data_IF_395518963330
#
_entry.id   IF_395518963330
#
_cell.length_a   1.000
_cell.length_b   1.000
_cell.length_c   1.000
_cell.angle_alpha   90.00
_cell.angle_beta   90.00
_cell.angle_gamma   90.00
#
_symmetry.space_group_name_H-M   'P 1'
#
loop_
_entity.id
_entity.type
_entity.pdbx_description
1 polymer ?
#
# COMPACT_ATOMS: atom_id res chain seq x y z
N UNK A 1 -34.09 11.18 -6.06
CA UNK A 1 -32.68 10.97 -6.92
C UNK A 1 -31.80 10.43 -6.48
N UNK A 2 -31.78 8.86 -6.70
CA UNK A 2 -30.70 8.31 -5.70
C UNK A 2 -28.93 8.49 -6.82
N UNK A 3 -27.66 8.11 -6.09
CA UNK A 3 -26.63 8.90 -6.25
C UNK A 3 -26.54 7.65 -6.92
N UNK A 4 -25.90 7.54 -8.29
CA UNK A 4 -24.85 7.10 -8.94
C UNK A 4 -24.13 5.80 -8.60
N UNK A 5 -23.84 4.54 -8.51
CA UNK A 5 -23.03 3.78 -7.80
C UNK A 5 -21.76 4.09 -8.46
N UNK A 6 -20.36 4.34 -7.66
CA UNK A 6 -19.15 4.36 -7.66
C UNK A 6 -18.74 3.42 -8.57
N UNK A 7 -18.14 3.35 -9.54
CA UNK A 7 -17.26 2.79 -10.65
C UNK A 7 -16.37 1.77 -10.28
N UNK A 8 -16.09 1.11 -9.12
CA UNK A 8 -14.83 0.82 -8.52
C UNK A 8 -14.19 -0.36 -10.21
N UNK A 9 -14.53 -0.80 -10.84
CA UNK A 9 -14.09 -1.58 -12.03
C UNK A 9 -13.60 -1.20 -13.33
N UNK A 10 -14.01 -0.04 -13.49
CA UNK A 10 -13.59 0.72 -14.78
C UNK A 10 -12.52 1.50 -13.98
N UNK A 11 -12.02 1.59 -12.72
CA UNK A 11 -10.82 1.41 -12.12
C UNK A 11 -9.73 0.42 -12.42
N UNK A 12 -10.06 -0.60 -12.53
CA UNK A 12 -9.48 -1.71 -12.21
C UNK A 12 -8.63 -2.13 -13.74
N UNK A 13 -9.45 -1.71 -14.52
CA UNK A 13 -9.50 -1.79 -16.50
C UNK A 13 -8.49 -0.59 -16.27
N UNK A 14 -8.58 0.08 -15.92
CA UNK A 14 -8.28 1.96 -16.00
C UNK A 14 -6.60 1.63 -15.05
N UNK A 15 -6.53 0.80 -13.90
CA UNK A 15 -5.51 0.75 -13.52
C UNK A 15 -4.41 -0.32 -14.73
N UNK A 16 -4.67 -1.45 -15.14
CA UNK A 16 -4.11 -1.76 -16.61
C UNK A 16 -4.24 -1.10 -17.60
N UNK A 17 -4.96 -0.51 -18.05
CA UNK A 17 -4.64 0.41 -19.05
C UNK A 17 -3.97 1.71 -19.06
N UNK A 18 -3.55 2.10 -17.76
CA UNK A 18 -2.96 3.59 -17.48
C UNK A 18 -1.94 3.17 -17.12
N UNK A 19 -1.62 2.25 -16.75
CA UNK A 19 -0.06 1.61 -16.29
C UNK A 19 0.29 1.14 -18.25
N UNK A 20 -0.32 1.30 -19.42
CA UNK A 20 -0.02 1.03 -20.67
C UNK A 20 0.27 2.68 -21.31
N UNK A 21 -0.76 3.37 -21.17
CA UNK A 21 -1.59 4.33 -21.46
C UNK A 21 -0.80 5.85 -20.81
N UNK A 22 -0.99 5.58 -19.69
CA UNK A 22 -1.11 6.64 -18.62
C UNK A 22 1.06 7.47 -18.75
N UNK A 23 1.29 7.72 -19.27
CA UNK A 23 2.67 9.05 -19.02
C UNK A 23 2.39 9.06 -17.60
N UNK A 24 2.87 8.21 -16.87
CA UNK A 24 3.78 8.65 -15.50
C UNK A 24 5.33 8.83 -15.82
N UNK A 25 5.67 10.20 -16.33
CA UNK A 25 6.68 10.56 -15.66
C UNK A 25 6.17 10.61 -14.36
N UNK A 26 7.10 10.27 -13.28
CA UNK A 26 6.58 10.57 -11.91
C UNK A 26 6.76 12.05 -11.77
N UNK A 27 6.00 12.41 -11.90
CA UNK A 27 5.80 14.29 -11.62
C UNK A 27 5.22 14.06 -10.13
N UNK A 28 6.14 14.95 -9.43
CA UNK A 28 5.69 14.57 -7.99
C UNK A 28 4.21 15.29 -8.27
N UNK A 29 2.99 15.01 -7.65
CA UNK A 29 1.49 15.19 -7.92
C UNK A 29 1.94 16.06 -6.35
N UNK A 30 1.44 17.54 -7.57
CA UNK A 30 1.36 19.03 -7.12
C UNK A 30 -0.05 19.31 -7.81
N UNK A 31 -1.34 18.30 -7.01
CA UNK A 31 -2.81 18.71 -7.69
C UNK A 31 -3.37 19.94 -6.61
N UNK A 32 -4.38 20.28 -6.94
CA UNK A 32 -5.23 21.51 -6.11
C UNK A 32 -5.70 20.61 -4.79
N UNK A 33 -5.41 19.19 -4.65
CA UNK A 33 -5.89 18.15 -3.84
C UNK A 33 -4.34 17.58 -3.00
N UNK A 34 -3.34 18.08 -3.38
CA UNK A 34 -2.15 17.27 -2.81
C UNK A 34 -0.96 18.52 -2.89
N UNK A 35 -0.03 18.57 -2.07
CA UNK A 35 -0.46 18.52 -0.69
C UNK A 35 -2.18 18.70 -0.32
N UNK A 36 -2.57 17.83 0.88
CA UNK A 36 -4.22 18.63 1.29
C UNK A 36 -3.61 20.26 2.00
N UNK A 37 -4.93 21.05 1.55
CA UNK A 37 -4.34 22.15 1.49
C UNK A 37 -4.50 22.36 2.77
N UNK A 38 -5.18 22.26 3.45
CA UNK A 38 -5.74 22.51 5.01
C UNK A 38 -4.15 21.77 6.11
N UNK A 39 -3.94 20.64 5.92
CA UNK A 39 -2.51 20.25 6.19
C UNK A 39 -1.23 21.45 5.68
N UNK A 40 -1.51 22.14 4.97
CA UNK A 40 -0.41 23.09 4.65
C UNK A 40 -0.67 24.39 5.24
N UNK A 41 -2.23 24.94 5.37
CA UNK A 41 -3.10 25.73 6.26
C UNK A 41 -2.69 25.09 8.02
N UNK A 42 -2.52 24.33 8.44
CA UNK A 42 -2.16 23.78 9.79
C UNK A 42 -0.87 23.86 10.10
N UNK A 43 0.32 23.37 8.74
CA UNK A 43 1.56 23.59 9.06
C UNK A 43 2.39 24.77 8.80
N UNK A 44 1.46 25.98 8.22
CA UNK A 44 2.08 27.38 8.02
C UNK A 44 2.70 27.82 9.01
N UNK A 45 2.18 28.06 10.24
CA UNK A 45 2.74 28.78 11.15
C UNK A 45 3.82 27.92 12.08
N UNK A 46 4.29 26.29 11.59
CA UNK A 46 5.54 25.62 11.95
C UNK A 46 6.35 26.29 11.17
N UNK A 47 6.04 25.55 9.73
CA UNK A 47 6.88 26.34 9.20
C UNK A 47 7.79 27.60 9.20
N UNK A 48 6.74 28.58 9.21
CA UNK A 48 7.33 29.59 9.52
C UNK A 48 8.22 30.05 10.99
N UNK A 49 8.03 29.32 12.16
CA UNK A 49 8.63 29.36 13.40
C UNK A 49 9.68 28.19 13.00
N UNK A 50 9.71 27.70 12.13
CA UNK A 50 11.27 26.68 12.31
C UNK A 50 12.17 27.70 11.09
N UNK A 51 11.81 27.92 9.84
CA UNK A 51 12.57 28.88 9.21
C UNK A 51 13.29 29.82 9.94
N UNK A 52 12.76 30.82 10.94
CA UNK A 52 13.50 31.35 11.56
C UNK A 52 14.33 31.00 12.80
N UNK A 53 13.99 29.68 13.50
CA UNK A 53 14.75 29.15 14.55
C UNK A 53 15.88 28.32 13.50
N UNK A 54 16.15 28.33 12.66
CA UNK A 54 16.83 27.31 11.94
C UNK A 54 17.75 27.59 11.24
N UNK A 55 16.99 29.06 10.43
CA UNK A 55 17.90 29.62 8.93
C UNK A 55 17.75 28.94 7.69
N UNK A 56 16.79 27.73 7.75
CA UNK A 56 16.71 27.11 6.35
C UNK A 56 15.88 28.04 5.34
N UNK A 57 16.47 27.97 3.79
CA UNK A 57 15.91 28.48 2.90
C UNK A 57 14.93 28.19 2.26
N UNK A 58 13.53 28.98 1.82
CA UNK A 58 12.66 28.07 1.35
C UNK A 58 13.34 27.62 -0.49
N UNK A 59 14.18 28.02 -0.75
CA UNK A 59 14.85 27.39 -1.92
C UNK A 59 15.17 26.18 -1.53
N UNK A 60 16.27 26.16 -0.77
CA UNK A 60 16.22 24.42 0.34
C UNK A 60 15.05 23.55 0.38
N UNK A 61 13.77 23.89 1.13
CA UNK A 61 13.16 23.31 1.29
C UNK A 61 12.32 22.67 -0.23
N UNK A 62 11.97 23.67 -0.81
CA UNK A 62 11.46 23.23 -2.08
C UNK A 62 12.41 22.44 -3.18
N UNK A 63 13.81 22.37 -2.84
CA UNK A 63 14.70 21.78 -4.14
C UNK A 63 14.53 20.35 -3.40
N UNK A 64 14.65 19.86 -1.56
CA UNK A 64 14.54 19.27 -1.52
C UNK A 64 12.83 18.19 -1.72
N UNK A 65 12.08 18.97 -1.55
CA UNK A 65 11.04 18.77 -1.55
C UNK A 65 10.72 18.44 -3.39
N UNK A 66 10.79 19.04 -4.01
CA UNK A 66 10.41 18.80 -5.54
C UNK A 66 11.51 18.40 -6.25
N UNK A 67 12.66 18.37 -6.21
CA UNK A 67 14.20 18.63 -6.81
C UNK A 67 14.92 16.85 -6.24
N UNK A 68 16.18 16.77 -6.24
CA UNK A 68 16.77 15.64 -6.18
C UNK A 68 17.17 15.99 -4.25
N UNK A 69 18.04 15.14 -3.98
CA UNK A 69 18.35 15.01 -2.36
C UNK A 69 19.71 16.17 -2.16
N UNK A 70 19.86 16.82 -1.58
CA UNK A 70 21.02 17.78 -1.09
C UNK A 70 21.04 17.38 0.39
N UNK A 71 21.89 17.91 0.87
CA UNK A 71 22.26 18.20 2.01
C UNK A 71 22.81 19.89 2.35
N UNK A 72 21.53 20.25 3.47
CA UNK A 72 21.94 21.43 3.99
C UNK A 72 21.67 21.00 5.59
N UNK A 73 22.83 21.79 6.11
CA UNK A 73 22.78 21.81 7.73
C UNK A 73 21.27 22.51 8.20
N UNK A 74 20.76 23.51 7.49
CA UNK A 74 19.95 24.60 8.05
C UNK A 74 18.45 23.64 7.68
N UNK A 75 18.34 23.09 6.78
CA UNK A 75 17.40 22.13 5.99
C UNK A 75 17.29 21.03 7.17
N UNK A 76 18.16 20.17 7.44
CA UNK A 76 18.26 19.13 8.07
C UNK A 76 17.92 19.39 9.74
N UNK A 77 18.07 20.35 10.11
CA UNK A 77 18.01 20.53 11.51
C UNK A 77 16.10 21.38 11.14
N UNK A 78 15.50 21.98 10.50
CA UNK A 78 14.48 22.28 9.62
C UNK A 78 13.67 21.08 9.91
N UNK A 79 14.13 19.86 9.22
CA UNK A 79 13.36 18.89 9.30
C UNK A 79 13.04 18.45 11.02
N UNK A 80 13.82 18.80 11.67
CA UNK A 80 14.04 17.89 13.48
C UNK A 80 13.11 18.50 13.34
N UNK A 81 12.97 20.24 13.15
CA UNK A 81 12.18 21.47 14.06
C UNK A 81 11.08 20.68 13.69
N UNK A 82 10.44 20.44 12.86
CA UNK A 82 8.96 20.41 12.18
C UNK A 82 8.45 19.25 13.05
N UNK A 83 9.15 17.99 13.35
CA UNK A 83 8.79 17.15 14.49
C UNK A 83 8.37 17.21 15.48
N UNK A 84 9.23 18.59 16.19
CA UNK A 84 9.35 18.48 17.43
C UNK A 84 8.35 19.62 17.64
N UNK A 85 8.44 21.13 16.60
CA UNK A 85 7.15 21.49 16.99
C UNK A 85 5.68 20.74 16.65
N UNK A 86 5.38 19.84 16.01
CA UNK A 86 4.19 19.02 15.83
C UNK A 86 3.89 18.00 17.00
N UNK A 87 5.31 17.55 18.14
CA UNK A 87 5.18 16.64 19.11
C UNK A 87 4.56 15.51 18.69
N UNK A 88 5.66 15.08 17.51
CA UNK A 88 5.26 13.45 16.92
C UNK A 88 6.36 12.81 17.37
N UNK A 89 7.35 13.10 18.39
CA UNK A 89 8.10 12.79 18.70
C UNK A 89 8.26 12.23 20.13
N UNK A 90 9.09 10.77 20.63
CA UNK A 90 9.56 10.78 21.55
C UNK A 90 9.71 11.11 22.23
N UNK A 91 10.25 10.99 23.89
CA UNK A 91 11.38 11.53 24.79
C UNK A 91 13.00 11.26 24.28
N UNK A 92 12.90 10.67 23.83
CA UNK A 92 14.31 10.36 23.03
C UNK A 92 14.57 11.29 21.79
N UNK A 93 13.95 11.97 21.26
CA UNK A 93 13.79 13.03 19.93
C UNK A 93 13.57 11.42 18.94
N UNK A 94 13.43 10.52 19.02
CA UNK A 94 12.48 9.98 17.54
C UNK A 94 11.55 9.68 17.13
N UNK A 95 11.07 9.79 16.16
CA UNK A 95 9.62 9.66 15.51
C UNK A 95 8.40 8.63 16.21
N UNK A 96 7.63 9.23 17.01
CA UNK A 96 6.62 8.33 17.34
C UNK A 96 5.49 8.25 16.36
N UNK A 97 5.22 6.69 16.13
CA UNK A 97 4.70 6.59 14.78
C UNK A 97 2.54 6.97 14.57
N UNK A 98 3.02 6.46 15.82
CA UNK A 98 1.01 6.76 16.08
C UNK A 98 0.90 8.72 16.24
N UNK A 99 1.40 9.49 16.74
CA UNK A 99 1.55 10.49 16.72
C UNK A 99 1.85 11.83 15.78
N UNK A 100 2.78 10.96 14.84
CA UNK A 100 2.99 11.26 13.13
C UNK A 100 1.29 11.14 12.26
N UNK A 101 0.81 9.72 12.37
CA UNK A 101 0.06 9.32 11.76
C UNK A 101 -1.52 10.34 12.37
N UNK A 102 -1.72 10.38 13.64
CA UNK A 102 -2.32 11.46 13.96
C UNK A 102 -2.18 12.90 13.44
N UNK A 103 -1.47 13.77 12.96
CA UNK A 103 -1.01 15.10 12.80
C UNK A 103 -0.84 14.70 11.33
N UNK A 104 -1.31 13.29 10.27
CA UNK A 104 -1.63 13.86 9.65
C UNK A 104 -3.16 12.88 8.58
N UNK A 105 -3.58 13.97 7.70
CA UNK A 105 -4.85 13.43 7.57
C UNK A 105 -4.92 11.40 6.81
N UNK A 106 -5.93 11.39 7.46
CA UNK A 106 -6.45 9.91 6.77
C UNK A 106 -6.25 9.60 5.59
N UNK A 107 -6.26 10.12 4.75
CA UNK A 107 -5.56 10.06 3.11
C UNK A 107 -4.45 9.64 2.90
N UNK A 108 -3.25 10.01 3.93
CA UNK A 108 -2.33 9.99 3.79
C UNK A 108 -1.46 8.77 4.60
N UNK A 109 -2.42 8.08 5.23
CA UNK A 109 -1.72 6.90 6.54
C UNK A 109 -1.63 5.97 5.84
N UNK A 110 -1.72 5.56 4.67
CA UNK A 110 -0.96 4.26 3.91
C UNK A 110 0.08 4.44 2.96
N UNK A 111 0.06 5.74 2.86
CA UNK A 111 1.42 6.32 2.26
C UNK A 111 2.37 6.45 3.50
N UNK A 112 2.19 7.00 4.78
CA UNK A 112 2.62 7.36 5.66
C UNK A 112 3.37 5.78 6.28
N UNK A 113 2.16 4.38 6.47
CA UNK A 113 2.38 3.57 6.98
C UNK A 113 3.73 2.80 5.94
N UNK A 114 3.46 3.06 4.99
CA UNK A 114 4.22 2.12 3.56
C UNK A 114 5.41 2.74 3.29
N UNK A 115 5.60 3.93 3.92
CA UNK A 115 7.05 4.54 3.69
C UNK A 115 7.71 4.11 5.38
N UNK A 116 7.23 4.64 5.75
CA UNK A 116 7.59 4.33 7.11
C UNK A 116 8.36 2.89 7.59
N UNK A 117 7.59 1.34 6.59
CA UNK A 117 8.42 0.40 6.68
C UNK A 117 9.51 -0.03 6.62
N UNK A 118 10.02 0.85 5.18
CA UNK A 118 11.43 0.79 5.29
C UNK A 118 12.29 1.81 5.56
N UNK A 119 11.82 2.58 6.59
CA UNK A 119 12.53 3.97 7.28
C UNK A 119 12.72 4.10 9.00
N UNK A 120 12.26 2.84 9.13
CA UNK A 120 12.10 2.26 10.76
C UNK A 120 13.36 3.02 11.83
N UNK A 121 14.78 3.00 10.91
CA UNK A 121 15.66 3.13 11.22
C UNK A 121 16.63 4.35 11.22
N UNK A 122 15.90 5.31 11.71
CA UNK A 122 17.12 7.03 11.47
C UNK A 122 18.48 7.08 11.75
N UNK A 123 19.49 7.86 10.67
CA UNK A 123 20.60 7.10 10.93
C UNK A 123 21.33 8.36 10.83
N UNK A 124 22.12 9.08 11.70
CA UNK A 124 22.70 9.89 11.90
C UNK A 124 23.61 10.00 13.63
N UNK A 125 24.72 11.05 13.76
CA UNK A 125 24.85 11.05 15.09
C UNK A 125 24.14 12.31 16.15
N UNK A 126 23.10 12.81 14.97
CA UNK A 126 22.92 14.27 15.65
C UNK A 126 20.93 13.66 15.38
N UNK A 127 20.67 14.87 15.93
CA UNK A 127 19.03 14.87 16.18
C UNK A 127 18.25 15.11 14.35
N UNK A 128 19.05 16.38 14.14
CA UNK A 128 19.10 17.11 13.01
C UNK A 128 19.53 15.87 11.73
N UNK A 129 20.48 15.06 11.61
CA UNK A 129 21.20 14.38 10.89
C UNK A 129 20.01 12.81 10.73
N UNK A 130 19.13 12.28 12.04
CA UNK A 130 18.44 11.33 11.70
C UNK A 130 17.26 11.92 11.09
N UNK A 131 16.41 13.08 11.15
CA UNK A 131 15.32 13.94 11.02
C UNK A 131 15.38 13.71 9.45
N UNK A 132 16.73 13.85 8.64
CA UNK A 132 17.19 14.72 7.37
C UNK A 132 17.09 12.68 6.98
N UNK A 133 17.63 11.98 7.42
CA UNK A 133 17.36 10.71 7.14
C UNK A 133 16.10 10.35 7.03
N UNK A 134 15.91 10.52 7.85
CA UNK A 134 13.85 9.86 7.66
C UNK A 134 13.05 10.61 6.39
N UNK A 135 13.44 11.73 6.31
CA UNK A 135 12.75 12.62 5.22
C UNK A 135 13.61 12.29 3.90
N UNK A 136 14.71 12.22 3.75
CA UNK A 136 15.43 11.14 2.88
C UNK A 136 14.49 10.14 2.22
N UNK A 137 14.88 9.27 3.46
CA UNK A 137 14.55 7.63 3.37
C UNK A 137 13.02 7.70 2.90
N UNK A 138 12.19 8.53 3.45
CA UNK A 138 10.87 8.60 3.02
C UNK A 138 10.18 8.78 1.51
N UNK A 139 10.89 10.10 0.84
CA UNK A 139 11.21 10.18 -0.20
C UNK A 139 11.32 9.08 -1.79
N UNK A 140 13.05 8.64 -0.50
CA UNK A 140 13.09 7.47 -1.53
C UNK A 140 12.27 6.21 -1.63
N UNK A 141 11.11 6.42 -0.83
CA UNK A 141 10.06 5.24 -0.46
C UNK A 141 9.09 5.24 -0.41
N UNK A 142 9.01 6.75 -1.38
CA UNK A 142 7.74 6.99 -1.74
C UNK A 142 6.68 5.78 -3.12
N UNK A 143 6.12 5.22 -2.63
CA UNK A 143 5.29 4.22 -3.47
C UNK A 143 5.14 4.87 -4.85
N UNK A 144 6.57 4.67 -5.91
CA UNK A 144 6.46 5.02 -7.23
C UNK A 144 5.52 3.83 -8.12
N UNK A 145 3.93 4.21 -8.05
CA UNK A 145 3.53 3.42 -8.81
C UNK A 145 3.15 3.84 -10.12
N UNK A 146 3.76 3.32 -11.75
CA UNK A 146 3.91 1.96 -11.37
C UNK A 146 5.81 2.28 -10.81
N UNK A 147 6.38 0.80 -10.92
CA UNK A 147 7.73 0.65 -10.74
C UNK A 147 8.67 1.93 -11.57
N UNK A 148 9.78 2.65 -11.24
CA UNK A 148 10.62 3.10 -12.18
C UNK A 148 10.87 2.17 -13.74
N UNK A 149 11.47 0.99 -13.31
CA UNK A 149 11.83 0.01 -13.80
C UNK A 149 10.52 -0.59 -15.23
N UNK A 150 9.62 -0.31 -14.65
CA UNK A 150 8.35 -0.83 -15.35
C UNK A 150 7.73 0.61 -16.53
N UNK A 151 8.53 1.72 -15.62
CA UNK A 151 8.18 2.65 -16.75
C UNK A 151 8.85 3.41 -17.28
N UNK A 152 10.01 2.97 -17.42
CA UNK A 152 11.23 2.52 -18.60
C UNK A 152 10.72 2.01 -19.75
N UNK A 153 10.47 0.53 -19.32
CA UNK A 153 9.70 -0.36 -20.30
C UNK A 153 8.70 0.45 -20.87
N UNK A 154 7.74 0.54 -20.50
CA UNK A 154 6.24 1.03 -21.13
C UNK A 154 6.70 2.38 -21.97
N UNK A 155 7.25 3.40 -21.40
CA UNK A 155 7.91 4.42 -22.26
C UNK A 155 8.09 3.92 -23.14
N UNK A 156 9.69 3.20 -23.02
CA UNK A 156 10.37 2.35 -24.40
C UNK A 156 9.40 2.39 -25.44
N UNK A 157 8.53 1.25 -24.87
CA UNK A 157 7.27 0.97 -26.26
C UNK A 157 6.53 1.59 -27.15
N UNK A 158 6.12 2.64 -25.77
CA UNK A 158 5.16 3.69 -26.04
C UNK A 158 5.97 5.06 -27.81
N UNK A 159 7.11 4.93 -27.39
CA UNK A 159 7.66 5.90 -28.37
C UNK A 159 7.83 4.81 -29.62
N UNK A 160 7.98 3.48 -29.74
CA UNK A 160 7.93 3.00 -30.83
C UNK A 160 7.10 2.65 -31.24
N UNK A 161 5.91 2.73 -30.69
CA UNK A 161 4.36 2.64 -30.86
C UNK A 161 3.48 3.77 -31.72
N UNK A 162 4.07 4.86 -30.99
CA UNK A 162 3.86 6.19 -31.72
C UNK A 162 3.79 6.21 -33.10
N UNK A 163 5.42 5.85 -33.16
CA UNK A 163 6.41 6.23 -34.49
C UNK A 163 5.62 5.44 -35.64
N UNK A 164 5.49 3.78 -35.01
CA UNK A 164 5.30 3.39 -36.01
C UNK A 164 3.41 3.29 -36.65
N UNK A 165 2.32 3.93 -35.67
CA UNK A 165 1.37 4.35 -36.01
C UNK A 165 1.02 5.45 -36.21
N UNK A 166 1.64 6.76 -35.83
CA UNK A 166 0.86 7.71 -36.32
C UNK A 166 0.21 8.31 -35.42
N UNK A 167 -0.13 7.65 -34.52
CA UNK A 167 -0.92 8.57 -33.49
C UNK A 167 -0.44 9.51 -32.81
N UNK A 168 -1.45 10.60 -32.62
CA UNK A 168 -0.77 11.90 -31.85
C UNK A 168 -0.42 11.72 -30.35
N UNK A 169 0.32 12.60 -30.08
CA UNK A 169 0.47 12.55 -28.66
C UNK A 169 -0.37 12.90 -27.65
N UNK A 170 -1.63 13.75 -28.41
CA UNK A 170 -2.67 14.07 -27.99
C UNK A 170 -4.17 13.36 -27.34
N UNK A 171 -3.68 12.68 -28.45
CA UNK A 171 -5.31 11.70 -28.52
C UNK A 171 -5.49 10.98 -27.34
N UNK A 172 -4.17 10.23 -26.67
CA UNK A 172 -4.28 9.22 -25.86
C UNK A 172 -4.80 10.14 -24.45
N UNK A 173 -4.82 11.03 -24.47
CA UNK A 173 -5.33 11.75 -22.80
C UNK A 173 -6.78 12.12 -22.43
N UNK A 174 -7.43 12.11 -23.97
CA UNK A 174 -8.79 12.53 -24.07
C UNK A 174 -9.34 11.08 -24.63
N UNK A 175 -8.64 10.18 -25.33
CA UNK A 175 -9.52 8.78 -25.25
C UNK A 175 -9.57 8.21 -24.08
N UNK A 176 -8.27 8.48 -23.33
CA UNK A 176 -8.18 7.55 -21.75
C UNK A 176 -9.69 8.03 -20.70
N UNK A 177 -9.72 9.26 -21.28
CA UNK A 177 -11.08 10.06 -20.26
C UNK A 177 -12.24 9.50 -20.50
N UNK A 178 -12.78 9.54 -21.70
CA UNK A 178 -14.03 9.45 -22.74
C UNK A 178 -14.23 7.95 -22.62
N UNK A 179 -12.82 6.83 -22.58
CA UNK A 179 -12.93 5.89 -22.22
C UNK A 179 -13.19 5.36 -21.01
N UNK A 180 -13.10 6.04 -20.07
CA UNK A 180 -13.48 5.83 -18.71
C UNK A 180 -14.91 6.16 -18.07
N UNK A 181 -15.31 6.80 -19.30
CA UNK A 181 -17.20 7.19 -19.09
C UNK A 181 -17.67 5.88 -20.10
N UNK A 182 -17.21 5.35 -20.92
CA UNK A 182 -17.24 3.84 -21.30
C UNK A 182 -17.83 4.32 -22.79
N UNK A 183 -17.18 5.54 -23.24
CA UNK A 183 -17.42 5.77 -25.12
C UNK A 183 -16.23 5.03 -25.93
N UNK A 184 -16.65 4.70 -27.00
CA UNK A 184 -15.90 3.38 -27.93
C UNK A 184 -15.23 4.64 -28.88
N UNK A 185 -13.65 4.97 -28.52
CA UNK A 185 -13.25 5.42 -30.00
C UNK A 185 -13.09 4.60 -30.96
N UNK A 186 -13.52 5.15 -32.33
CA UNK A 186 -13.34 4.34 -33.55
C UNK A 186 -12.26 4.37 -34.23
N UNK A 187 -11.23 5.35 -33.86
CA UNK A 187 -10.27 5.75 -34.25
C UNK A 187 -8.88 4.36 -34.84
N UNK A 188 -8.39 4.19 -36.11
CA UNK A 188 -7.39 3.44 -36.97
C UNK A 188 -6.62 3.47 -35.80
N UNK A 189 -6.04 4.46 -35.94
CA UNK A 189 -4.48 4.45 -35.46
C UNK A 189 -4.66 4.16 -34.15
N UNK A 190 -5.48 4.28 -33.15
CA UNK A 190 -5.46 3.93 -31.41
C UNK A 190 -5.28 2.39 -31.70
N UNK A 191 -6.17 1.61 -32.36
CA UNK A 191 -6.46 0.14 -32.98
C UNK A 191 -5.06 -0.30 -32.85
N UNK A 192 -3.83 0.05 -34.10
CA UNK A 192 -3.35 -0.22 -34.17
C UNK A 192 -2.13 0.46 -33.25
N UNK A 193 -2.16 1.09 -32.72
CA UNK A 193 -1.20 1.49 -30.91
C UNK A 193 -1.62 0.19 -30.25
N UNK A 194 -2.55 0.21 -29.81
CA UNK A 194 -2.99 -0.84 -28.99
C UNK A 194 -1.85 -2.20 -29.59
N UNK A 195 -2.62 -3.12 -30.59
CA UNK A 195 -1.74 -3.86 -31.13
C UNK A 195 -0.47 -3.98 -31.33
N UNK A 196 0.18 -2.68 -31.33
CA UNK A 196 1.25 -2.76 -31.43
C UNK A 196 2.17 -2.80 -30.03
N UNK A 197 1.66 -2.03 -29.02
CA UNK A 197 1.90 -2.34 -27.33
C UNK A 197 1.81 -3.63 -27.08
N UNK A 198 0.71 -4.57 -27.37
CA UNK A 198 0.65 -6.10 -27.19
C UNK A 198 1.53 -6.59 -27.66
N UNK A 199 1.85 -6.61 -28.84
CA UNK A 199 3.33 -7.24 -29.42
C UNK A 199 4.43 -6.98 -28.73
N UNK A 200 4.74 -5.74 -28.41
CA UNK A 200 5.89 -5.23 -27.70
C UNK A 200 6.19 -6.13 -26.16
N UNK A 201 4.80 -6.19 -26.07
CA UNK A 201 4.92 -7.22 -24.64
C UNK A 201 5.02 -8.64 -24.74
N UNK A 202 5.00 -8.95 -25.99
CA UNK A 202 5.13 -10.99 -26.20
C UNK A 202 3.61 -10.94 -25.97
N UNK A 203 2.65 -10.09 -26.09
CA UNK A 203 0.94 -10.63 -25.15
C UNK A 203 0.29 -10.82 -26.25
N UNK A 204 0.37 -10.55 -27.77
CA UNK A 204 0.27 -11.45 -29.07
C UNK A 204 1.04 -11.49 -29.90
N UNK A 205 0.62 -13.02 -30.25
CA UNK A 205 1.55 -13.22 -31.59
C UNK A 205 1.49 -12.84 -33.30
N UNK A 206 1.60 -13.28 -34.07
CA UNK A 206 1.87 -12.73 -35.39
C UNK A 206 0.74 -13.11 -35.95
N UNK A 207 -0.35 -14.04 -35.58
CA UNK A 207 -1.52 -14.18 -36.02
C UNK A 207 -2.53 -13.44 -35.38
N UNK A 208 -2.30 -12.34 -33.94
CA UNK A 208 -3.72 -11.67 -33.20
C UNK A 208 -3.88 -12.86 -32.18
N UNK A 209 -3.14 -13.86 -32.16
CA UNK A 209 -3.92 -14.65 -30.86
C UNK A 209 -3.39 -14.06 -29.35
N UNK A 210 -4.01 -14.02 -28.60
CA UNK A 210 -3.33 -13.45 -27.18
C UNK A 210 -3.08 -14.42 -25.96
N UNK A 211 -1.89 -14.11 -25.62
CA UNK A 211 -0.84 -14.71 -24.38
C UNK A 211 -1.18 -14.25 -23.21
N UNK A 212 -2.36 -15.01 -22.47
CA UNK A 212 -2.62 -14.17 -21.34
C UNK A 212 -1.93 -14.20 -19.96
N UNK A 213 -1.05 -15.37 -20.25
CA UNK A 213 0.28 -15.17 -18.98
C UNK A 213 1.22 -14.33 -19.35
N UNK A 214 1.14 -13.96 -20.14
CA UNK A 214 1.97 -12.98 -20.70
C UNK A 214 1.36 -11.58 -19.97
N UNK A 215 0.35 -10.91 -20.60
CA UNK A 215 -0.79 -10.28 -20.07
C UNK A 215 -0.88 -10.22 -18.73
N UNK A 216 -0.61 -11.07 -17.58
CA UNK A 216 -1.07 -10.69 -16.59
C UNK A 216 0.28 -11.78 -15.81
N UNK A 217 1.41 -11.56 -15.91
CA UNK A 217 2.38 -12.16 -15.75
C UNK A 217 2.77 -11.70 -14.42
N UNK A 218 3.05 -9.75 -13.89
CA UNK A 218 3.17 -8.91 -13.49
C UNK A 218 1.93 -8.72 -12.12
N UNK A 219 0.82 -9.68 -12.19
CA UNK A 219 -0.19 -9.70 -11.46
C UNK A 219 0.08 -10.68 -10.42
N UNK A 220 -0.29 -10.40 -9.00
CA UNK A 220 -0.43 -11.17 -7.93
C UNK A 220 -1.33 -12.10 -8.15
N UNK A 221 -0.41 -13.33 -7.72
CA UNK A 221 -1.23 -15.03 -7.96
C UNK A 221 -2.99 -15.43 -8.15
N UNK A 222 -3.45 -14.53 -7.32
CA UNK A 222 -4.70 -14.73 -7.01
C UNK A 222 -5.55 -13.96 -7.92
N UNK A 223 -5.77 -12.77 -8.05
CA UNK A 223 -5.90 -12.03 -9.06
C UNK A 223 -5.28 -12.34 -10.71
N UNK A 224 -4.49 -12.85 -10.86
CA UNK A 224 -3.67 -13.41 -12.13
C UNK A 224 -4.67 -14.22 -12.56
N UNK A 225 -4.98 -15.46 -11.33
CA UNK A 225 -5.83 -16.83 -11.94
C UNK A 225 -7.34 -16.44 -11.97
N UNK A 226 -8.09 -15.34 -11.27
CA UNK A 226 -9.00 -15.03 -11.71
C UNK A 226 -9.28 -14.58 -13.09
N UNK A 227 -7.73 -13.16 -13.51
CA UNK A 227 -8.32 -12.33 -14.88
C UNK A 227 -7.83 -13.59 -16.20
N UNK A 228 -7.00 -14.80 -16.05
CA UNK A 228 -6.50 -15.78 -16.66
C UNK A 228 -8.25 -16.36 -16.85
N UNK A 229 -8.84 -16.93 -15.77
CA UNK A 229 -10.14 -17.92 -16.18
C UNK A 229 -11.04 -16.72 -16.74
N UNK A 230 -11.28 -15.45 -16.52
CA UNK A 230 -12.53 -13.99 -16.99
C UNK A 230 -11.61 -14.44 -18.78
N UNK A 231 -11.06 -14.39 -19.37
CA UNK A 231 -10.28 -13.94 -20.12
C UNK A 231 -10.51 -14.89 -21.24
N UNK A 232 -10.26 -15.97 -20.93
CA UNK A 232 -9.71 -17.15 -21.81
C UNK A 232 -10.54 -17.50 -22.75
N UNK A 233 -11.88 -17.07 -22.68
CA UNK A 233 -12.71 -16.84 -24.15
C UNK A 233 -12.39 -16.21 -25.05
N UNK A 234 -11.33 -15.21 -24.83
CA UNK A 234 -11.37 -13.88 -25.50
C UNK A 234 -9.81 -13.74 -26.43
N UNK A 235 -8.93 -15.19 -26.04
CA UNK A 235 -7.67 -15.34 -26.52
C UNK A 235 -7.70 -15.46 -28.10
N UNK A 236 -8.47 -16.07 -28.77
CA UNK A 236 -8.76 -16.01 -30.37
C UNK A 236 -9.62 -15.12 -30.67
N UNK A 237 -9.08 -13.36 -30.72
CA UNK A 237 -9.59 -12.61 -31.26
C UNK A 237 -10.60 -12.39 -32.89
N UNK A 238 -11.79 -11.39 -32.89
CA UNK A 238 -12.10 -11.75 -34.57
C UNK A 238 -11.67 -10.19 -35.32
N UNK A 239 -10.95 -10.31 -36.02
CA UNK A 239 -10.71 -9.02 -36.85
C UNK A 239 -10.47 -8.95 -38.43
N UNK A 240 -10.51 -8.09 -39.28
CA UNK A 240 -9.85 -8.27 -40.38
C UNK A 240 -8.39 -8.00 -40.58
N UNK A 241 -8.21 -7.31 -39.67
CA UNK A 241 -6.44 -6.71 -39.28
C UNK A 241 -5.77 -7.06 -37.74
N UNK A 242 -4.70 -7.13 -37.95
CA UNK A 242 -4.40 -7.58 -36.01
C UNK A 242 -4.70 -6.29 -35.20
N UNK A 243 -4.76 -4.75 -35.88
CA UNK A 243 -5.21 -3.74 -35.29
C UNK A 243 -6.96 -4.12 -34.57
N UNK A 244 -7.77 -4.79 -35.80
CA UNK A 244 -9.10 -4.67 -35.27
C UNK A 244 -8.98 -5.84 -34.84
N UNK A 245 -8.13 -7.34 -34.44
CA UNK A 245 -7.99 -8.23 -33.78
C UNK A 245 -8.09 -7.60 -31.99
N UNK A 246 -7.01 -6.90 -31.82
CA UNK A 246 -6.67 -6.28 -30.51
C UNK A 246 -7.45 -5.48 -29.87
N UNK A 247 -8.42 -5.00 -30.88
CA UNK A 247 -9.39 -4.09 -30.48
C UNK A 247 -10.45 -5.11 -30.32
N UNK A 248 -10.86 -5.97 -30.77
CA UNK A 248 -12.05 -7.05 -30.62
C UNK A 248 -11.50 -7.91 -29.09
N UNK A 249 -10.21 -8.14 -28.81
CA UNK A 249 -9.83 -8.61 -27.51
C UNK A 249 -10.47 -7.83 -26.48
N UNK A 250 -10.15 -6.62 -26.59
CA UNK A 250 -10.28 -5.56 -25.68
C UNK A 250 -11.89 -5.52 -25.62
N UNK A 251 -12.33 -5.40 -26.57
CA UNK A 251 -13.89 -4.98 -26.32
C UNK A 251 -14.23 -6.70 -25.87
N UNK A 252 -13.74 -7.50 -25.88
CA UNK A 252 -14.31 -8.61 -25.46
C UNK A 252 -14.61 -8.51 -23.98
N UNK A 253 -13.12 -8.16 -23.22
CA UNK A 253 -13.26 -7.94 -21.95
C UNK A 253 -14.26 -7.41 -21.02
N UNK A 254 -14.65 -6.23 -22.24
CA UNK A 254 -16.01 -5.06 -21.57
C UNK A 254 -17.14 -5.73 -21.52
N UNK A 255 -17.28 -7.09 -22.64
CA UNK A 255 -18.48 -7.61 -22.39
C UNK A 255 -18.63 -8.47 -21.25
N UNK A 256 -17.37 -9.33 -20.82
CA UNK A 256 -17.58 -10.44 -19.69
C UNK A 256 -17.62 -9.31 -18.63
N UNK A 257 -17.49 -7.75 -18.36
CA UNK A 257 -17.70 -7.05 -17.37
C UNK A 257 -18.85 -7.48 -16.42
N UNK A 258 -20.68 -7.98 -16.74
CA UNK A 258 -21.36 -8.15 -15.61
C UNK A 258 -21.16 -9.65 -15.15
N UNK A 259 -20.40 -10.48 -15.52
CA UNK A 259 -20.07 -11.66 -14.61
C UNK A 259 -18.94 -11.39 -13.97
N UNK A 260 -17.87 -10.45 -14.30
CA UNK A 260 -17.09 -10.26 -13.34
C UNK A 260 -17.09 -9.30 -12.43
N UNK A 261 -18.39 -8.20 -12.37
CA UNK A 261 -18.97 -7.75 -11.66
C UNK A 261 -19.82 -8.49 -10.36
N UNK A 262 -20.35 -9.55 -10.76
CA UNK A 262 -21.00 -11.12 -10.40
C UNK A 262 -20.27 -11.78 -9.66
N UNK A 263 -18.74 -12.13 -10.10
CA UNK A 263 -17.33 -12.69 -9.58
C UNK A 263 -17.10 -11.99 -8.14
N UNK A 264 -16.60 -10.93 -8.69
CA UNK A 264 -16.08 -9.81 -7.70
C UNK A 264 -16.49 -9.63 -6.34
N UNK A 265 -17.94 -9.30 -6.68
CA UNK A 265 -19.26 -9.29 -5.62
C UNK A 265 -19.46 -10.83 -4.91
N UNK A 266 -19.23 -12.08 -5.59
CA UNK A 266 -19.32 -12.95 -4.83
C UNK A 266 -18.20 -13.50 -4.41
N UNK A 267 -16.94 -12.98 -4.90
CA UNK A 267 -15.53 -12.83 -3.84
C UNK A 267 -15.72 -12.23 -2.88
N UNK A 268 -15.83 -10.96 -2.86
CA UNK A 268 -16.35 -10.08 -1.95
C UNK A 268 -17.00 -10.84 -0.84
N UNK A 269 -18.18 -11.37 -1.40
CA UNK A 269 -19.34 -12.11 -0.52
C UNK A 269 -18.77 -13.27 -0.09
N UNK A 270 -17.57 -14.31 -0.87
CA UNK A 270 -17.46 -14.77 -0.31
C UNK A 270 -16.07 -15.00 0.09
N UNK A 271 -15.42 -13.75 0.54
CA UNK A 271 -14.54 -13.01 1.73
C UNK A 271 -15.14 -13.20 2.93
N UNK A 272 -16.70 -13.28 3.02
CA UNK A 272 -17.13 -13.28 4.49
C UNK A 272 -17.43 -15.17 5.06
N UNK A 273 -17.03 -16.07 4.09
CA UNK A 273 -16.62 -17.23 4.80
C UNK A 273 -15.15 -17.20 5.30
N UNK A 274 -15.00 -17.41 6.36
CA UNK A 274 -14.33 -17.15 7.28
C UNK A 274 -13.12 -18.43 6.86
N UNK A 275 -11.85 -16.83 6.06
CA UNK A 275 -10.62 -17.52 5.78
C UNK A 275 -9.90 -18.30 6.74
N UNK A 276 -10.06 -19.65 6.86
CA UNK A 276 -9.24 -20.43 7.55
C UNK A 276 -7.65 -19.72 7.94
N UNK A 277 -7.22 -19.86 9.01
CA UNK A 277 -5.84 -19.24 9.10
C UNK A 277 -5.01 -20.08 8.79
N UNK A 278 -3.84 -19.64 8.09
CA UNK A 278 -2.53 -20.64 7.19
C UNK A 278 -2.09 -21.14 8.31
N UNK A 279 -1.88 -22.26 8.79
CA UNK A 279 -0.98 -23.18 9.54
C UNK A 279 -0.41 -24.58 8.64
N UNK A 280 0.52 -24.28 7.80
CA UNK A 280 1.15 -24.71 7.15
C UNK A 280 2.39 -25.24 7.90
N UNK A 281 3.09 -26.18 7.14
CA UNK A 281 5.11 -25.94 7.65
C UNK A 281 5.88 -25.51 7.64
N UNK A 282 5.44 -24.20 7.06
CA UNK A 282 6.16 -22.64 7.03
C UNK A 282 5.56 -21.86 7.98
N UNK A 283 4.36 -22.03 8.10
CA UNK A 283 3.91 -20.57 8.96
C UNK A 283 2.54 -21.24 10.12
N UNK A 284 2.80 -21.04 11.46
CA UNK A 284 4.20 -19.60 11.76
C UNK A 284 4.65 -20.06 11.84
N UNK A 285 6.35 -19.14 11.28
CA UNK A 285 7.56 -19.98 11.76
C UNK A 285 8.37 -20.53 12.03
N UNK A 286 8.58 -21.75 12.41
CA UNK A 286 8.57 -22.42 13.73
C UNK A 286 9.51 -22.26 14.29
N UNK A 287 10.84 -21.18 13.73
CA UNK A 287 11.90 -20.27 14.44
C UNK A 287 11.36 -19.35 15.43
N UNK A 288 10.18 -18.55 15.04
CA UNK A 288 9.38 -17.47 15.86
C UNK A 288 8.77 -18.25 17.04
N UNK A 289 7.99 -19.08 16.60
CA UNK A 289 7.24 -20.40 18.09
C UNK A 289 8.45 -20.35 19.16
N UNK A 290 9.48 -21.09 18.11
CA UNK A 290 10.63 -21.15 19.27
C UNK A 290 11.17 -20.39 19.99
N UNK A 291 11.31 -19.17 20.10
CA UNK A 291 11.90 -18.18 20.52
C UNK A 291 10.24 -17.37 21.58
N UNK A 292 9.28 -17.47 20.59
CA UNK A 292 8.38 -16.94 21.87
C UNK A 292 7.93 -17.76 22.50
N UNK A 293 8.00 -18.95 22.73
CA UNK A 293 7.80 -19.46 24.06
C UNK A 293 8.25 -19.37 25.19
N UNK A 294 9.47 -18.59 25.30
CA UNK A 294 9.43 -18.38 26.52
C UNK A 294 8.71 -17.34 27.15
N UNK A 295 8.23 -15.93 26.41
CA UNK A 295 7.63 -15.22 26.93
C UNK A 295 5.93 -15.58 27.05
N UNK A 296 5.74 -16.87 25.99
CA UNK A 296 4.36 -17.32 26.27
C UNK A 296 4.54 -18.55 27.64
N UNK A 297 5.56 -18.93 28.19
CA UNK A 297 5.72 -19.49 29.33
C UNK A 297 5.32 -18.83 30.56
N UNK A 298 6.41 -17.20 30.50
CA UNK A 298 6.16 -16.57 31.42
C UNK A 298 4.65 -15.80 31.50
N UNK A 299 4.24 -15.17 30.42
CA UNK A 299 2.47 -14.42 30.57
C UNK A 299 1.53 -15.79 30.75
N UNK A 300 1.90 -17.07 30.61
CA UNK A 300 0.74 -17.95 31.11
C UNK A 300 1.06 -18.14 32.04
N UNK A 301 2.01 -18.12 32.89
CA UNK A 301 2.47 -18.38 34.61
C UNK A 301 1.87 -16.85 35.24
N UNK A 302 1.75 -15.74 34.38
CA UNK A 302 1.60 -14.53 35.11
C UNK A 302 -0.33 -14.60 35.09
N UNK A 303 -0.40 -15.17 33.81
CA UNK A 303 -2.31 -14.76 33.58
C UNK A 303 -2.69 -15.99 34.37
N UNK A 304 -2.78 -17.03 34.08
CA UNK A 304 -3.27 -18.47 34.26
C UNK A 304 -4.07 -18.82 33.30
N UNK A 305 -3.98 -18.06 32.14
CA UNK A 305 -4.59 -18.49 31.13
C UNK A 305 -4.15 -19.72 30.64
N UNK A 306 -5.29 -20.25 29.77
CA UNK A 306 -4.83 -21.62 29.17
C UNK A 306 -5.04 -22.01 27.86
N UNK A 307 -4.00 -22.80 27.55
CA UNK A 307 -3.22 -23.09 25.64
C UNK A 307 -4.61 -22.97 24.83
N UNK A 308 -5.77 -23.82 25.26
CA UNK A 308 -6.87 -23.54 24.79
C UNK A 308 -7.53 -22.55 24.21
N UNK A 309 -7.70 -21.80 25.16
CA UNK A 309 -7.99 -20.55 24.68
C UNK A 309 -7.32 -19.20 24.26
N UNK A 310 -5.81 -19.54 24.25
CA UNK A 310 -4.76 -18.59 22.96
C UNK A 310 -4.99 -19.43 21.69
N UNK A 311 -5.05 -20.55 21.79
CA UNK A 311 -5.66 -21.55 20.21
C UNK A 311 -6.78 -21.21 19.75
N UNK A 312 -7.45 -20.90 20.52
CA UNK A 312 -9.09 -20.83 19.98
C UNK A 312 -9.09 -19.47 19.67
N UNK A 313 -8.58 -18.47 20.25
CA UNK A 313 -8.31 -17.12 19.65
C UNK A 313 -7.26 -17.18 18.52
N UNK A 314 -6.87 -17.54 18.45
CA UNK A 314 -5.58 -17.43 17.28
C UNK A 314 -6.35 -18.17 15.57
N UNK A 315 -6.84 -19.56 16.51
CA UNK A 315 -6.90 -19.88 15.21
C UNK A 315 -8.54 -20.14 14.80
N UNK A 316 -9.29 -19.88 15.89
CA UNK A 316 -10.89 -20.64 15.73
C UNK A 316 -11.30 -19.21 16.17
N UNK A 317 -12.85 -18.33 16.58
CA UNK A 317 -13.29 -17.14 16.93
C UNK A 317 -13.00 -16.67 18.01
N UNK A 318 -12.95 -15.30 17.43
CA UNK A 318 -12.72 -14.22 18.63
C UNK A 318 -13.76 -14.52 20.11
N UNK A 319 -12.81 -14.16 21.08
CA UNK A 319 -13.94 -14.37 22.16
C UNK A 319 -13.81 -14.20 23.44
N UNK A 320 -14.27 -13.57 23.95
CA UNK A 320 -13.78 -12.64 25.32
C UNK A 320 -13.46 -13.93 26.64
N UNK A 321 -12.11 -13.84 27.16
CA UNK A 321 -11.49 -14.00 28.30
C UNK A 321 -10.47 -13.16 28.84
N UNK A 322 -10.79 -12.87 30.04
CA UNK A 322 -9.95 -11.46 30.96
C UNK A 322 -8.79 -12.11 30.78
N UNK A 323 -8.18 -13.44 30.96
CA UNK A 323 -6.73 -13.89 31.18
C UNK A 323 -6.13 -13.87 30.15
N UNK A 324 -6.75 -14.09 29.15
CA UNK A 324 -6.31 -14.15 27.31
C UNK A 324 -6.51 -12.41 26.95
N UNK A 325 -7.21 -11.65 27.97
CA UNK A 325 -6.41 -10.07 27.60
C UNK A 325 -5.29 -9.24 27.96
N UNK A 326 -5.52 -9.96 29.60
CA UNK A 326 -3.91 -9.98 29.80
C UNK A 326 -2.73 -10.41 29.96
N UNK A 327 -2.96 -11.61 29.10
CA UNK A 327 -1.99 -12.53 28.06
C UNK A 327 -1.17 -12.11 27.12
N UNK A 328 -1.91 -11.29 26.36
CA UNK A 328 -1.81 -10.11 25.55
C UNK A 328 -1.37 -9.04 25.64
N UNK A 329 -1.46 -8.30 26.68
CA UNK A 329 -0.72 -7.72 27.29
C UNK A 329 0.20 -7.62 27.69
N UNK A 330 0.66 -8.76 28.43
CA UNK A 330 1.89 -9.32 29.15
C UNK A 330 2.75 -9.25 27.93
N UNK A 331 2.07 -10.20 26.92
CA UNK A 331 3.31 -9.63 25.67
C UNK A 331 3.72 -8.61 25.62
N UNK A 332 3.24 -7.77 25.05
CA UNK A 332 3.50 -6.39 24.72
C UNK A 332 4.65 -6.04 25.64
N UNK A 333 4.21 -6.07 27.35
CA UNK A 333 5.60 -5.78 28.05
C UNK A 333 6.42 -6.31 27.99
N UNK A 334 6.51 -7.91 28.02
CA UNK A 334 8.18 -9.06 27.78
C UNK A 334 8.55 -8.44 26.47
N UNK A 335 7.94 -7.89 25.45
CA UNK A 335 8.48 -7.38 23.89
C UNK A 335 8.80 -5.92 24.46
N UNK A 336 8.96 -5.18 25.96
CA UNK A 336 9.52 -3.62 25.91
C UNK A 336 8.13 -2.68 24.73
N UNK A 337 7.56 -3.25 24.32
CA UNK A 337 6.62 -2.14 23.34
C UNK A 337 5.12 -1.42 23.52
N UNK A 338 4.83 -1.54 25.00
CA UNK A 338 3.78 -0.38 25.67
C UNK A 338 4.55 0.07 26.59
N UNK A 339 3.52 1.05 27.24
CA UNK A 339 4.65 2.10 28.32
C UNK A 339 3.44 1.60 29.03
N UNK A 340 3.26 2.42 30.43
CA UNK A 340 2.74 1.94 31.29
C UNK A 340 1.42 2.45 31.54
N UNK A 341 1.12 3.34 30.31
CA UNK A 341 -0.60 3.97 30.20
C UNK A 341 -1.41 2.73 29.15
N UNK A 342 -0.83 1.90 28.85
CA UNK A 342 -1.22 0.41 27.31
C UNK A 342 -0.85 1.20 26.33
N UNK A 343 -0.10 2.67 25.83
CA UNK A 343 -0.37 2.80 24.35
C UNK A 343 0.97 2.45 23.93
N UNK A 344 0.64 1.59 22.45
CA UNK A 344 1.43 0.43 22.18
C UNK A 344 2.63 1.27 21.89
N UNK A 345 3.26 1.19 21.31
CA UNK A 345 5.02 2.11 20.01
C UNK A 345 4.83 0.95 19.17
N UNK A 346 4.24 1.23 18.24
CA UNK A 346 3.67 0.44 16.73
C UNK A 346 5.45 0.31 16.33
N UNK A 347 6.01 1.12 16.07
CA UNK A 347 7.31 0.84 15.38
C UNK A 347 8.58 0.48 16.43
N UNK A 348 8.81 -0.05 17.79
CA UNK A 348 8.91 -0.78 18.28
C UNK A 348 8.88 -2.46 17.98
N UNK A 349 6.94 -2.67 18.38
CA UNK A 349 6.59 -3.80 17.80
C UNK A 349 7.25 -4.30 16.51
N UNK A 350 7.12 -3.07 15.35
CA UNK A 350 7.10 -3.31 14.44
C UNK A 350 9.02 -4.25 13.84
N UNK A 351 9.74 -3.55 15.07
CA UNK A 351 11.16 -3.41 15.13
C UNK A 351 11.30 -4.73 15.72
N UNK A 352 10.41 -5.21 16.84
CA UNK A 352 10.76 -6.42 17.37
C UNK A 352 10.29 -7.70 16.51
N UNK A 353 9.68 -8.21 15.72
CA UNK A 353 9.55 -8.89 14.84
C UNK A 353 10.56 -8.68 13.21
N UNK A 354 10.80 -10.20 12.93
CA UNK A 354 11.84 -9.99 11.88
C UNK A 354 11.00 -9.88 10.20
N UNK A 355 11.40 -9.52 9.34
CA UNK A 355 11.98 -9.36 7.65
C UNK A 355 10.75 -9.85 7.89
N UNK A 356 10.08 -10.58 6.35
CA UNK A 356 8.58 -10.58 6.13
C UNK A 356 7.66 -10.98 7.11
N UNK A 357 7.51 -11.11 8.26
CA UNK A 357 6.37 -11.06 9.20
C UNK A 357 5.94 -9.53 9.52
N UNK A 358 7.14 -8.68 9.65
CA UNK A 358 7.22 -7.80 10.03
C UNK A 358 6.11 -6.63 8.66
N UNK A 359 6.31 -7.04 7.54
CA UNK A 359 5.50 -6.37 6.36
C UNK A 359 3.92 -7.22 6.63
N UNK A 360 3.89 -8.28 6.93
CA UNK A 360 2.90 -8.82 7.42
C UNK A 360 2.05 -7.77 8.67
N UNK A 361 2.75 -7.68 9.61
CA UNK A 361 2.22 -7.21 11.01
C UNK A 361 1.72 -5.79 10.40
N UNK A 362 2.66 -5.28 10.21
CA UNK A 362 2.54 -3.56 9.35
C UNK A 362 1.38 -3.62 8.29
N UNK A 363 0.70 -4.09 7.45
CA UNK A 363 0.31 -4.48 6.93
C UNK A 363 -1.44 -4.48 7.34
N UNK A 364 -1.40 -5.46 8.43
CA UNK A 364 -2.53 -5.88 9.31
C UNK A 364 -3.07 -4.94 10.22
N UNK A 365 -1.97 -3.73 10.54
CA UNK A 365 -1.94 -2.89 11.56
C UNK A 365 -2.28 -1.64 10.57
N UNK A 366 -2.80 -1.28 9.96
CA UNK A 366 -2.57 0.09 8.89
C UNK A 366 -3.88 1.11 9.81
N UNK A 367 -5.25 0.21 9.86
CA UNK A 367 -6.15 0.50 10.72
C UNK A 367 -6.59 0.38 11.85
N UNK A 368 -5.37 -0.27 12.23
CA UNK A 368 -5.36 -0.61 14.01
C UNK A 368 -4.43 0.34 14.64
N UNK A 369 -4.96 1.63 15.03
CA UNK A 369 -3.73 2.52 15.24
C UNK A 369 -3.77 2.97 16.85
N UNK A 370 -5.25 3.35 17.09
CA UNK A 370 -5.84 3.80 18.21
C UNK A 370 -6.27 2.30 18.65
N UNK A 371 -5.82 2.14 20.42
CA UNK A 371 -6.79 0.53 21.19
C UNK A 371 -7.63 1.64 21.94
N UNK A 372 -8.89 0.87 21.99
CA UNK A 372 -9.68 0.95 22.66
C UNK A 372 -10.15 0.05 24.16
N UNK A 373 -10.38 0.32 25.20
CA UNK A 373 -10.50 -0.22 26.69
C UNK A 373 -10.34 0.70 27.56
N UNK A 374 -10.80 0.37 28.47
CA UNK A 374 -10.78 1.15 29.88
C UNK A 374 -10.02 0.26 30.89
N UNK A 375 -8.98 -0.87 30.37
CA UNK A 375 -8.20 -1.57 30.91
C UNK A 375 -6.62 -1.88 30.32
N UNK A 376 -5.68 -2.00 30.39
CA UNK A 376 -4.62 -2.44 29.57
C UNK A 376 -4.45 -3.34 29.03
N UNK A 377 -5.11 -4.41 29.68
CA UNK A 377 -5.56 -5.60 28.90
C UNK A 377 -6.59 -5.61 28.17
N UNK A 378 -7.84 -4.89 28.43
CA UNK A 378 -8.47 -4.58 26.87
C UNK A 378 -8.07 -3.55 25.75
N UNK A 379 -6.85 -2.89 26.13
CA UNK A 379 -6.19 -1.92 24.70
C UNK A 379 -5.20 -3.01 24.10
N UNK A 380 -4.92 -4.05 24.87
CA UNK A 380 -4.01 -5.22 24.17
C UNK A 380 -4.80 -6.30 23.53
N UNK A 381 -6.13 -6.54 24.21
CA UNK A 381 -6.94 -7.46 23.17
C UNK A 381 -7.67 -7.00 22.03
N UNK A 382 -7.98 -4.82 22.06
CA UNK A 382 -8.38 -4.36 20.66
C UNK A 382 -7.17 -4.71 19.63
N UNK A 383 -5.82 -4.41 19.95
CA UNK A 383 -4.88 -4.60 18.67
C UNK A 383 -5.03 -5.79 18.25
N UNK A 384 -5.04 -7.21 19.31
CA UNK A 384 -5.02 -8.27 18.25
C UNK A 384 -6.58 -8.69 17.93
N UNK A 385 -7.57 -8.35 18.32
CA UNK A 385 -8.77 -8.59 17.70
C UNK A 385 -8.91 -7.65 16.40
N UNK A 386 -8.63 -6.16 16.03
CA UNK A 386 -8.15 -5.57 15.34
C UNK A 386 -7.02 -6.32 13.84
N UNK A 387 -6.44 -6.61 14.42
CA UNK A 387 -5.12 -7.71 13.53
C UNK A 387 -5.61 -8.64 12.65
N UNK A 388 -5.94 -9.47 13.86
CA UNK A 388 -6.93 -10.90 13.42
C UNK A 388 -7.89 -10.03 12.44
N UNK A 389 -9.03 -9.51 12.62
CA UNK A 389 -10.18 -9.40 11.45
C UNK A 389 -9.74 -8.80 10.26
N UNK A 390 -8.18 -8.06 10.16
CA UNK A 390 -7.07 -7.30 9.16
C UNK A 390 -7.09 -8.38 8.10
N UNK A 391 -6.07 -9.21 9.18
CA UNK A 391 -6.32 -10.53 7.82
C UNK A 391 -5.55 -11.64 8.89
N UNK A 392 -7.09 -12.18 8.87
CA UNK A 392 -7.02 -13.28 9.56
C UNK A 392 -6.61 -14.84 9.46
N UNK A 393 -6.15 -14.89 7.68
CA UNK A 393 -4.89 -15.51 7.49
C UNK A 393 -3.76 -15.82 7.81
N UNK A 394 -2.81 -14.88 8.17
CA UNK A 394 -1.88 -14.70 8.77
C UNK A 394 -1.83 -14.30 10.10
N UNK A 395 -2.66 -13.91 10.95
CA UNK A 395 -2.84 -13.44 12.23
C UNK A 395 -2.41 -15.08 13.28
N UNK A 396 -1.83 -14.79 14.13
CA UNK A 396 -1.78 -15.78 15.53
C UNK A 396 -0.65 -15.24 16.85
N UNK A 397 -1.85 -15.95 17.36
CA UNK A 397 -1.00 -15.61 18.78
C UNK A 397 -0.08 -16.36 19.50
N UNK A 398 1.07 -15.98 20.07
CA UNK A 398 1.72 -16.74 20.24
C UNK A 398 1.63 -17.67 22.13
#
# INVERSE_FOLDING_TARGET
MLPRPLNIFGSLLLLLLLCCVATFAVELRRDESYPPPELLKELAPVHDSCIKKTGATEEAIKEFSDGEVHEDEALKCYMYCVFDETDVLHEDGEVHLEKLLDRLPDSMHDIAVHMGKRCLYPKGDTKCERAFWLHRCWKESDPKYPPPVMLKITNHFRKICIEKTGVTEALPKEAIHEFSDGHIHEDENLKCYMNCLFHEFDAVDDNGDVHLEKLFYAMPGQLRDILMRLSKDCIHPEGDTLCHKAWWFHQCWKKADPMLKLICVLVLLGYTAAQAPRRDEQYPPPALLRMAKHFHDICQGKTGVTDEAIKEFSDGEIHEDEKLKCYMNCLFHEFDVVDDNGDVHLEKLFNSIPGPLRDILMNMSKDCVHPQGDTLCEKAWWFHQCWKKADPVHYFLV
#
